data_IF_104241723958
#
_entry.id   IF_104241723958
#
_cell.length_a   1.000
_cell.length_b   1.000
_cell.length_c   1.000
_cell.angle_alpha   90.00
_cell.angle_beta   90.00
_cell.angle_gamma   90.00
#
_symmetry.space_group_name_H-M   'P 1'
#
loop_
_entity.id
_entity.type
_entity.pdbx_description
1 polymer ?
#
# COMPACT_ATOMS: atom_id res chain seq x y z
N UNK A 1 13.60 -3.07 -15.72
CA UNK A 1 13.02 -2.08 -14.57
C UNK A 1 13.99 -3.50 -13.51
N UNK A 2 14.62 -2.73 -12.78
CA UNK A 2 15.56 -3.21 -11.54
C UNK A 2 14.06 -3.44 -10.74
N UNK A 3 14.64 -4.41 -9.56
CA UNK A 3 13.70 -4.67 -8.76
C UNK A 3 13.87 -3.87 -7.51
N UNK A 4 14.42 -2.97 -7.28
CA UNK A 4 14.66 -2.11 -6.59
C UNK A 4 13.60 -0.86 -6.75
N UNK A 5 13.99 -0.22 -8.02
CA UNK A 5 13.67 0.76 -8.59
C UNK A 5 11.68 0.56 -8.78
N UNK A 6 11.67 -0.56 -8.66
CA UNK A 6 10.28 -1.21 -9.27
C UNK A 6 9.50 -0.49 -7.46
N UNK A 7 9.87 -1.42 -6.60
CA UNK A 7 9.78 -1.02 -5.33
C UNK A 7 9.59 -0.24 -4.51
N UNK A 8 10.37 1.00 -4.97
CA UNK A 8 10.31 2.37 -4.87
C UNK A 8 8.94 3.07 -5.38
N UNK A 9 8.97 3.32 -6.44
CA UNK A 9 8.02 3.43 -7.52
C UNK A 9 6.83 2.97 -6.88
N UNK A 10 6.33 1.65 -6.44
CA UNK A 10 5.06 1.19 -5.84
C UNK A 10 5.20 1.81 -4.59
N UNK A 11 6.19 2.08 -3.84
CA UNK A 11 6.36 2.44 -2.27
C UNK A 11 5.64 4.21 -2.26
N UNK A 12 6.11 4.88 -3.27
CA UNK A 12 5.29 6.08 -3.58
C UNK A 12 3.85 6.50 -3.96
N UNK A 13 3.84 5.30 -4.59
CA UNK A 13 1.97 5.62 -5.05
C UNK A 13 1.31 5.01 -3.56
N UNK A 14 1.62 4.05 -3.08
CA UNK A 14 1.00 3.27 -2.01
C UNK A 14 1.18 4.18 -0.92
N UNK A 15 2.40 5.11 -0.62
CA UNK A 15 1.93 6.75 0.00
C UNK A 15 1.16 7.67 -0.58
N UNK A 16 1.34 8.09 -1.34
CA UNK A 16 -0.04 9.01 -1.85
C UNK A 16 -0.80 8.64 -1.54
N UNK A 17 -1.55 7.25 -1.89
CA UNK A 17 -3.29 6.85 -1.54
C UNK A 17 -2.99 6.70 -0.27
N UNK A 18 -2.28 6.57 0.63
CA UNK A 18 -2.72 6.32 2.02
C UNK A 18 -2.74 7.97 2.63
N UNK A 19 -2.02 8.51 2.37
CA UNK A 19 -2.43 9.94 2.79
C UNK A 19 -3.41 10.48 2.13
N UNK A 20 -4.23 10.50 1.01
CA UNK A 20 -5.04 10.48 0.62
C UNK A 20 -6.41 10.43 1.15
N UNK A 21 -6.43 8.79 1.11
CA UNK A 21 -7.38 7.76 1.56
C UNK A 21 -7.42 7.37 2.73
N UNK A 22 -6.39 7.48 3.83
CA UNK A 22 -6.00 6.91 5.23
C UNK A 22 -7.13 7.94 6.09
N UNK A 23 -8.63 7.66 5.95
CA UNK A 23 -8.93 8.80 6.96
C UNK A 23 -9.76 7.77 8.00
N UNK A 24 -10.24 8.02 9.16
CA UNK A 24 -10.84 7.57 10.12
C UNK A 24 -11.86 6.13 9.79
N UNK A 25 -12.46 6.74 9.01
CA UNK A 25 -13.75 5.99 8.41
C UNK A 25 -13.35 4.97 7.26
N UNK A 26 -12.21 4.80 7.00
CA UNK A 26 -11.75 4.47 5.71
C UNK A 26 -10.69 3.43 5.84
N UNK A 27 -10.22 3.03 7.46
CA UNK A 27 -9.02 2.21 7.16
C UNK A 27 -8.91 1.22 6.52
N UNK A 28 -9.99 0.06 6.73
CA UNK A 28 -10.45 -1.27 5.95
C UNK A 28 -10.25 -1.56 4.55
N UNK A 29 -10.58 -0.27 3.97
CA UNK A 29 -10.49 -0.16 2.61
C UNK A 29 -9.00 0.14 2.04
N UNK A 30 -8.43 1.20 3.00
CA UNK A 30 -6.83 1.28 2.72
C UNK A 30 -6.23 0.26 2.70
N UNK A 31 -6.59 -0.73 3.99
CA UNK A 31 -5.53 -2.14 4.64
C UNK A 31 -6.18 -2.93 3.09
N UNK A 32 -7.53 -3.33 2.46
CA UNK A 32 -7.27 -4.48 1.20
C UNK A 32 -6.62 -3.71 0.13
N UNK A 33 -6.53 -2.49 -0.12
CA UNK A 33 -6.05 -2.03 -1.28
C UNK A 33 -4.28 -2.30 -1.39
N UNK A 34 -3.61 -2.19 -0.08
CA UNK A 34 -2.26 -2.86 -0.01
C UNK A 34 -2.29 -4.13 0.02
N UNK A 35 -3.05 -5.57 0.56
CA UNK A 35 -2.91 -6.92 0.14
C UNK A 35 -3.35 -6.82 -1.39
N UNK A 36 -4.38 -6.29 -1.82
CA UNK A 36 -4.45 -6.23 -3.36
C UNK A 36 -3.16 -5.52 -4.51
N UNK A 37 -2.64 -4.63 -4.10
CA UNK A 37 -1.36 -4.08 -4.28
C UNK A 37 -0.61 -5.13 -4.32
N UNK A 38 -0.09 -6.21 -3.34
CA UNK A 38 0.56 -7.37 -3.21
C UNK A 38 0.51 -8.67 -3.48
N UNK A 39 -1.05 -8.67 -4.37
CA UNK A 39 -1.34 -9.67 -4.92
C UNK A 39 -1.08 -9.35 -6.52
N UNK A 40 -0.97 -8.21 -6.81
CA UNK A 40 -0.80 -7.87 -8.27
C UNK A 40 0.43 -7.51 -8.52
N UNK A 41 1.14 -7.71 -7.53
CA UNK A 41 2.98 -7.58 -7.80
C UNK A 41 3.47 -8.95 -7.88
N UNK A 42 2.70 -10.06 -7.11
CA UNK A 42 3.08 -11.16 -7.16
C UNK A 42 2.75 -11.56 -8.41
N UNK A 43 1.37 -11.12 -9.18
CA UNK A 43 1.16 -12.11 -10.35
C UNK A 43 1.98 -11.35 -11.55
N UNK A 44 2.21 -10.10 -11.69
CA UNK A 44 3.28 -9.05 -12.31
C UNK A 44 4.57 -9.82 -12.41
N UNK A 45 5.17 -9.93 -11.27
CA UNK A 45 6.57 -10.72 -11.38
C UNK A 45 6.60 -11.68 -11.92
N UNK A 46 5.86 -12.67 -11.61
CA UNK A 46 5.34 -14.28 -12.14
C UNK A 46 5.16 -13.92 -14.02
N UNK A 47 4.43 -13.09 -14.15
CA UNK A 47 4.55 -12.91 -15.27
C UNK A 47 5.44 -12.52 -16.52
N UNK A 48 6.60 -11.81 -15.77
CA UNK A 48 7.19 -10.86 -16.65
C UNK A 48 8.83 -11.92 -16.49
N UNK A 49 8.62 -13.10 -15.91
CA UNK A 49 9.81 -13.41 -16.27
C UNK A 49 9.78 -14.97 -17.18
N UNK A 50 8.74 -15.15 -17.72
CA UNK A 50 8.44 -16.37 -18.40
C UNK A 50 8.26 -17.31 -18.16
N UNK A 51 9.01 -17.65 -16.56
CA UNK A 51 8.67 -18.56 -15.60
C UNK A 51 7.95 -18.44 -14.49
N UNK A 52 7.61 -19.22 -13.87
CA UNK A 52 6.79 -18.98 -12.23
C UNK A 52 7.65 -18.72 -11.35
N UNK A 53 8.80 -18.26 -11.17
CA UNK A 53 9.92 -17.46 -10.06
C UNK A 53 9.67 -17.18 -8.86
N UNK A 54 8.22 -17.23 -8.32
CA UNK A 54 7.59 -17.43 -7.24
C UNK A 54 6.76 -17.80 -6.64
N UNK A 55 7.50 -18.54 -5.85
CA UNK A 55 6.19 -19.33 -4.92
C UNK A 55 5.70 -17.80 -3.72
N UNK A 56 4.18 -17.95 -3.59
CA UNK A 56 4.07 -17.60 -2.50
C UNK A 56 4.80 -17.48 -1.11
N UNK A 57 5.49 -18.41 -0.55
CA UNK A 57 6.82 -18.10 0.57
C UNK A 57 7.61 -16.97 0.18
N UNK A 58 8.07 -17.67 -1.13
CA UNK A 58 9.61 -16.81 -2.09
C UNK A 58 9.14 -15.05 -2.00
N UNK A 59 7.72 -14.80 -2.04
CA UNK A 59 7.27 -13.78 -2.39
C UNK A 59 6.92 -12.61 -1.01
N UNK A 60 6.92 -13.49 0.01
CA UNK A 60 6.81 -13.41 1.07
C UNK A 60 8.08 -12.93 1.70
N UNK A 61 9.06 -13.36 1.32
CA UNK A 61 10.55 -13.31 1.56
C UNK A 61 11.40 -12.15 0.23
N UNK A 62 10.75 -12.20 -0.32
CA UNK A 62 11.28 -10.83 -1.12
C UNK A 62 10.46 -9.65 -0.45
N UNK A 63 9.47 -9.58 -0.07
CA UNK A 63 8.32 -8.56 0.52
C UNK A 63 9.34 -8.13 2.20
N UNK A 64 10.25 -9.25 2.86
CA UNK A 64 10.77 -8.78 3.73
C UNK A 64 12.24 -8.50 3.46
N UNK A 65 12.59 -8.48 2.31
CA UNK A 65 13.82 -7.67 1.96
C UNK A 65 13.28 -6.42 1.19
N UNK A 66 12.50 -6.04 0.30
CA UNK A 66 11.75 -4.62 0.04
C UNK A 66 10.22 -4.48 0.29
N UNK A 67 10.43 -3.88 2.02
CA UNK A 67 9.28 -3.69 2.45
C UNK A 67 8.32 -2.61 1.77
N UNK A 68 7.10 -3.16 1.77
CA UNK A 68 6.21 -1.86 1.47
C UNK A 68 5.54 -1.17 2.51
N UNK A 69 5.47 0.20 2.21
CA UNK A 69 4.61 1.30 3.68
C UNK A 69 3.56 0.02 4.01
N UNK A 70 2.97 0.84 5.33
CA UNK A 70 2.20 -0.38 5.94
C UNK A 70 0.83 1.30 5.85
N UNK A 71 -0.23 1.33 5.66
CA UNK A 71 -1.56 2.11 5.81
C UNK A 71 -1.17 2.89 7.04
N UNK A 72 -1.26 3.72 7.11
CA UNK A 72 -1.09 4.82 8.54
C UNK A 72 -2.75 5.82 8.59
N UNK A 73 -2.98 5.81 9.66
CA UNK A 73 -4.38 7.34 10.13
C UNK A 73 -3.68 8.43 9.90
N UNK A 74 -4.03 8.93 8.69
CA UNK A 74 -3.42 10.09 8.71
C UNK A 74 -4.46 11.71 9.16
N UNK A 75 -5.52 11.48 9.00
CA UNK A 75 -6.62 12.68 9.55
C UNK A 75 -8.00 11.84 10.13
N UNK A 76 -8.17 12.11 11.34
CA UNK A 76 -9.45 12.02 12.12
C UNK A 76 -10.58 12.81 11.63
N UNK A 77 -11.15 12.64 10.91
CA UNK A 77 -12.52 13.41 10.11
C UNK A 77 -13.54 13.53 11.37
N UNK A 78 -14.04 13.08 12.90
CA UNK A 78 -14.39 13.52 13.92
C UNK A 78 -13.76 14.61 14.62
N UNK A 79 -12.64 14.40 14.58
CA UNK A 79 -11.73 15.23 15.68
C UNK A 79 -11.90 16.87 14.33
N UNK A 80 -12.23 16.98 12.53
CA UNK A 80 -11.80 17.58 12.03
C UNK A 80 -13.21 18.30 12.24
N UNK A 81 -14.15 17.45 11.90
CA UNK A 81 -15.63 17.72 12.51
C UNK A 81 -15.38 19.08 13.53
N UNK A 82 -15.58 18.22 14.69
CA UNK A 82 -15.28 19.33 15.65
C UNK A 82 -14.85 20.55 16.03
N UNK A 83 -13.65 20.65 15.11
CA UNK A 83 -13.03 22.28 15.19
C UNK A 83 -13.94 22.85 14.38
N UNK A 84 -14.24 22.22 13.08
CA UNK A 84 -15.66 23.43 12.12
C UNK A 84 -16.53 23.57 12.68
N UNK A 85 -17.08 22.96 13.67
CA UNK A 85 -18.11 23.19 14.27
C UNK A 85 -17.96 24.09 15.52
N UNK A 86 -16.98 24.21 15.92
CA UNK A 86 -17.22 25.23 16.62
C UNK A 86 -16.70 26.85 16.04
N UNK A 87 -16.14 26.75 14.91
CA UNK A 87 -15.83 28.05 13.84
C UNK A 87 -17.01 28.79 13.08
N UNK A 88 -18.06 28.17 13.45
CA UNK A 88 -19.73 28.35 12.27
C UNK A 88 -20.35 28.51 13.63
#
# INVERSE_FOLDING_TARGET
MPKAILMETLSRKLQGYYRYYGITDNQDSVKDFLDEAKRYLFKYLNRRSQRRSYTWDKFLLFLKRYPLPKPKLYMNIFELRRHISYLL
#
